data_IF_224002874712
#
_entry.id   IF_224002874712
#
_cell.length_a   1.000
_cell.length_b   1.000
_cell.length_c   1.000
_cell.angle_alpha   90.00
_cell.angle_beta   90.00
_cell.angle_gamma   90.00
#
_symmetry.space_group_name_H-M   'P 1'
#
loop_
_entity.id
_entity.type
_entity.pdbx_description
1 polymer ?
#
# COMPACT_ATOMS: atom_id res chain seq x y z
N UNK A 1 -9.07 5.91 11.39
CA UNK A 1 -10.51 5.69 11.10
C UNK A 1 -11.12 3.95 11.96
N UNK A 2 -12.23 4.79 12.56
CA UNK A 2 -12.78 3.13 12.52
C UNK A 2 -13.85 2.18 11.71
N UNK A 3 -14.31 0.95 12.22
CA UNK A 3 -14.29 0.26 11.35
C UNK A 3 -16.17 0.31 11.22
N UNK A 4 -17.35 1.08 10.21
CA UNK A 4 -18.50 0.13 9.95
C UNK A 4 -18.63 0.39 8.21
N UNK A 5 -18.17 -0.90 7.71
CA UNK A 5 -18.60 -0.34 6.28
C UNK A 5 -19.65 -0.90 5.22
N UNK A 6 -20.74 -1.24 6.12
CA UNK A 6 -22.46 -1.58 5.29
C UNK A 6 -21.90 -2.10 4.02
N UNK A 7 -23.18 -1.84 3.35
CA UNK A 7 -23.53 -2.23 1.58
C UNK A 7 -22.80 -1.87 0.87
N UNK A 8 -21.34 -1.20 1.37
CA UNK A 8 -20.91 -0.04 -0.06
C UNK A 8 -19.86 -0.90 -0.68
N UNK A 9 -19.61 -2.42 -0.87
CA UNK A 9 -18.47 -3.50 -1.58
C UNK A 9 -19.03 -4.02 -3.08
N UNK A 10 -17.88 -3.69 -3.74
CA UNK A 10 -16.82 -3.78 -3.80
C UNK A 10 -16.12 -2.31 -3.78
N UNK A 11 -16.82 -1.37 -4.15
CA UNK A 11 -16.21 -0.31 -4.33
C UNK A 11 -15.10 0.73 -3.04
N UNK A 12 -15.84 0.78 -1.44
CA UNK A 12 -15.28 1.01 -0.81
C UNK A 12 -14.21 0.03 -0.15
N UNK A 13 -13.71 -1.03 -0.86
CA UNK A 13 -12.31 -1.56 -0.29
C UNK A 13 -11.33 -1.49 -1.77
N UNK A 14 -11.87 -0.92 -2.49
CA UNK A 14 -11.14 -0.47 -3.89
C UNK A 14 -10.57 1.25 -3.60
N UNK A 15 -11.25 2.15 -2.83
CA UNK A 15 -11.57 3.04 -2.48
C UNK A 15 -10.25 3.24 -1.01
N UNK A 16 -10.42 2.23 -0.63
CA UNK A 16 -9.52 1.98 0.23
C UNK A 16 -7.95 1.70 -0.04
N UNK A 17 -8.21 0.72 -1.05
CA UNK A 17 -6.92 0.29 -1.84
C UNK A 17 -6.26 1.56 -2.43
N UNK A 18 -7.03 2.31 -3.43
CA UNK A 18 -6.28 3.08 -4.33
C UNK A 18 -5.61 4.20 -3.29
N UNK A 19 -6.65 4.78 -2.33
CA UNK A 19 -5.79 5.55 -1.15
C UNK A 19 -4.30 5.33 -0.71
N UNK A 20 -4.41 4.27 -0.18
CA UNK A 20 -3.35 3.36 0.82
C UNK A 20 -2.16 3.12 -0.61
N UNK A 21 -2.65 2.64 -1.77
CA UNK A 21 -1.27 2.05 -2.51
C UNK A 21 -0.41 3.52 -3.01
N UNK A 22 -1.50 4.44 -3.18
CA UNK A 22 -0.84 5.99 -3.42
C UNK A 22 0.19 6.49 -2.44
N UNK A 23 -0.54 6.24 -0.91
CA UNK A 23 0.47 6.73 -0.17
C UNK A 23 1.68 5.95 0.26
N UNK A 24 1.67 4.86 -0.46
CA UNK A 24 3.15 3.79 -0.07
C UNK A 24 3.47 4.32 -0.86
N UNK A 25 3.16 4.42 -2.49
CA UNK A 25 4.17 4.95 -3.63
C UNK A 25 4.93 6.50 -3.11
N UNK A 26 4.25 7.40 -2.37
CA UNK A 26 4.77 8.55 -2.13
C UNK A 26 5.69 8.36 -1.08
N UNK A 27 5.31 7.48 0.26
CA UNK A 27 6.65 7.22 1.01
C UNK A 27 7.70 6.71 0.25
N UNK A 28 7.91 6.33 -0.60
CA UNK A 28 9.36 5.43 -1.62
C UNK A 28 9.70 6.94 -1.71
N UNK A 29 9.43 7.69 -1.75
CA UNK A 29 9.84 9.41 -2.42
C UNK A 29 11.05 9.95 -1.28
N UNK A 30 9.37 10.15 -0.09
CA UNK A 30 9.73 10.85 1.28
C UNK A 30 10.82 10.00 2.09
N UNK A 31 11.20 8.47 2.08
CA UNK A 31 12.55 7.93 2.82
C UNK A 31 13.47 8.10 1.87
N UNK A 32 13.82 8.52 0.49
CA UNK A 32 14.46 8.48 -0.14
C UNK A 32 15.07 10.49 -0.30
N UNK A 33 14.21 11.42 0.19
CA UNK A 33 14.60 12.74 0.23
C UNK A 33 14.95 13.20 1.70
N UNK A 34 13.92 12.41 2.38
CA UNK A 34 14.56 12.75 3.89
C UNK A 34 15.88 12.19 4.40
N UNK A 35 16.26 10.78 4.00
CA UNK A 35 17.96 9.78 4.25
C UNK A 35 19.01 10.22 3.74
N UNK A 36 19.89 11.61 3.77
CA UNK A 36 20.93 11.88 2.92
C UNK A 36 21.90 10.80 3.17
N UNK A 37 22.03 10.28 2.20
CA UNK A 37 23.20 9.19 1.93
C UNK A 37 23.16 7.69 2.35
N UNK A 38 21.59 7.72 2.11
CA UNK A 38 20.68 6.30 1.97
C UNK A 38 21.73 5.39 1.22
N UNK A 39 21.67 3.88 1.27
CA UNK A 39 22.61 3.18 0.63
C UNK A 39 22.23 2.88 -0.28
N UNK A 40 23.09 3.06 -1.73
CA UNK A 40 22.31 2.59 -3.42
C UNK A 40 21.42 1.44 -3.43
N UNK A 41 21.62 0.35 -2.65
CA UNK A 41 20.84 -0.66 -3.10
C UNK A 41 19.22 -0.35 -2.66
N UNK A 42 19.35 0.46 -1.21
CA UNK A 42 17.77 0.54 -0.58
C UNK A 42 17.32 1.95 -1.43
N UNK A 43 18.25 2.74 -2.12
CA UNK A 43 18.28 3.83 -3.33
C UNK A 43 17.34 3.29 -4.55
N UNK A 44 17.77 2.32 -4.71
CA UNK A 44 17.33 1.40 -6.05
C UNK A 44 15.99 0.74 -5.84
N UNK A 45 16.31 0.04 -4.45
CA UNK A 45 14.57 -0.87 -4.35
C UNK A 45 13.79 0.03 -4.10
N UNK A 46 13.80 1.26 -3.43
CA UNK A 46 12.50 2.35 -3.52
C UNK A 46 12.06 2.83 -4.59
N UNK A 47 13.15 3.03 -5.23
CA UNK A 47 13.02 3.83 -6.90
C UNK A 47 11.41 1.92 -7.56
N UNK A 48 12.28 0.91 -7.36
CA UNK A 48 11.82 -0.18 -8.06
C UNK A 48 10.37 -0.53 -7.18
N UNK A 49 10.15 -0.13 -6.36
CA UNK A 49 8.90 -0.16 -5.00
C UNK A 49 8.10 1.10 -5.70
N UNK A 50 8.46 2.16 -6.02
CA UNK A 50 8.06 3.80 -6.07
C UNK A 50 6.95 3.21 -7.65
N UNK A 51 7.40 2.17 -8.59
CA UNK A 51 7.47 2.23 -9.52
C UNK A 51 6.02 0.69 -9.74
N UNK A 52 6.34 -0.27 -9.15
CA UNK A 52 5.49 -1.47 -8.38
C UNK A 52 4.24 -0.97 -8.12
N UNK A 53 4.42 0.14 -7.11
CA UNK A 53 2.99 0.28 -6.46
C UNK A 53 2.28 1.66 -7.17
N UNK A 54 3.02 2.34 -8.22
CA UNK A 54 2.28 3.45 -8.66
C UNK A 54 1.70 2.04 -10.12
N UNK A 55 1.82 1.31 -10.75
CA UNK A 55 1.40 0.13 -11.38
C UNK A 55 0.13 -0.47 -10.56
N UNK A 56 0.49 -0.70 -9.31
CA UNK A 56 -0.68 -1.65 -8.52
C UNK A 56 -1.84 -0.34 -9.00
N UNK A 57 -1.50 1.44 -7.93
CA UNK A 57 -2.03 2.14 -7.81
C UNK A 57 -3.46 2.05 -9.16
N UNK A 58 -2.86 2.23 -10.47
CA UNK A 58 -3.51 2.96 -11.29
C UNK A 58 -4.50 1.57 -12.18
N UNK A 59 -3.99 0.00 -11.24
CA UNK A 59 -4.66 -1.00 -11.58
C UNK A 59 -6.45 -1.02 -10.72
N UNK A 60 -5.86 -0.49 -9.53
CA UNK A 60 -7.07 -0.40 -8.24
C UNK A 60 -8.10 0.79 -9.25
N UNK A 61 -7.32 1.54 -10.08
CA UNK A 61 -8.12 2.96 -10.24
C UNK A 61 -8.75 2.41 -11.39
N UNK A 62 -8.73 1.41 -12.32
CA UNK A 62 -9.22 0.86 -13.08
C UNK A 62 -10.34 -0.39 -12.84
N UNK A 63 -9.98 -0.62 -11.61
CA UNK A 63 -11.02 -1.67 -11.54
C UNK A 63 -12.26 -0.33 -10.55
N UNK A 64 -11.89 0.38 -10.26
CA UNK A 64 -13.09 1.37 -9.77
C UNK A 64 -14.05 1.48 -10.86
N UNK A 65 -13.03 2.41 -11.76
CA UNK A 65 -14.33 2.64 -12.92
C UNK A 65 -14.92 1.65 -13.65
N UNK A 66 -14.25 0.12 -13.67
CA UNK A 66 -15.32 -1.05 -14.28
C UNK A 66 -16.07 -1.55 -13.12
N UNK A 67 -15.96 -1.28 -11.68
CA UNK A 67 -16.98 -1.77 -11.09
C UNK A 67 -18.22 -0.17 -10.71
N UNK A 68 -17.66 1.05 -11.03
CA UNK A 68 -18.48 2.13 -11.34
C UNK A 68 -19.85 1.99 -12.41
N UNK A 69 -19.37 1.31 -13.71
CA UNK A 69 -19.90 1.40 -14.85
C UNK A 69 -20.43 -0.07 -14.99
N UNK A 70 -20.61 -0.59 -14.54
CA UNK A 70 -21.25 -2.11 -13.71
C UNK A 70 -22.99 -1.86 -13.47
N UNK A 71 -22.94 -0.84 -12.83
CA UNK A 71 -24.16 0.30 -12.08
C UNK A 71 -25.02 -0.57 -10.86
N UNK A 72 -26.12 -1.00 -10.97
CA UNK A 72 -26.54 -1.40 -10.00
C UNK A 72 -26.35 -3.17 -9.63
N UNK A 73 -25.29 -3.60 -10.89
CA UNK A 73 -25.25 -5.10 -11.28
C UNK A 73 -23.74 -5.09 -11.10
N UNK A 74 -23.12 -5.63 -10.31
CA UNK A 74 -21.70 -6.21 -10.35
C UNK A 74 -21.73 -7.58 -10.20
N UNK A 75 -20.61 -8.03 -12.14
CA UNK A 75 -21.07 -9.55 -11.89
C UNK A 75 -19.99 -10.23 -10.91
N UNK A 76 -20.35 -11.21 -10.79
CA UNK A 76 -19.76 -12.09 -9.86
C UNK A 76 -18.16 -12.16 -10.11
N UNK A 77 -18.30 -12.32 -11.47
CA UNK A 77 -16.68 -12.34 -11.55
C UNK A 77 -15.59 -11.32 -11.83
N UNK A 78 -16.42 -10.37 -11.99
CA UNK A 78 -15.76 -8.83 -11.75
C UNK A 78 -15.44 -8.84 -10.04
N UNK A 79 -16.43 -9.27 -9.49
CA UNK A 79 -16.55 -9.11 -7.58
C UNK A 79 -14.84 -10.38 -7.39
N UNK A 80 -15.21 -11.40 -8.01
CA UNK A 80 -13.81 -12.09 -7.45
C UNK A 80 -12.62 -11.70 -7.90
N UNK A 81 -12.32 -10.90 -9.16
CA UNK A 81 -11.69 -10.33 -9.61
C UNK A 81 -10.68 -9.07 -8.87
N UNK A 82 -11.53 -8.21 -8.20
CA UNK A 82 -11.70 -7.45 -7.44
C UNK A 82 -11.25 -8.10 -5.79
N UNK A 83 -11.85 -8.69 -5.27
CA UNK A 83 -11.17 -10.08 -4.10
C UNK A 83 -9.92 -10.61 -4.29
N UNK A 84 -9.19 -11.01 -5.96
CA UNK A 84 -7.85 -10.90 -6.21
C UNK A 84 -6.89 -10.10 -6.15
N UNK A 85 -7.51 -8.99 -6.57
CA UNK A 85 -6.75 -7.57 -6.39
C UNK A 85 -6.35 -7.04 -4.96
N UNK A 86 -7.63 -7.40 -4.52
CA UNK A 86 -7.24 -7.03 -2.62
C UNK A 86 -6.35 -7.72 -2.14
N UNK A 87 -6.36 -8.75 -2.21
CA UNK A 87 -5.15 -9.95 -1.50
C UNK A 87 -3.78 -9.83 -2.13
N UNK A 88 -3.36 -9.27 -3.59
CA UNK A 88 -2.74 -8.97 -4.30
C UNK A 88 -2.23 -7.68 -3.52
N UNK A 89 -2.66 -6.27 -3.72
CA UNK A 89 -2.38 -5.48 -2.55
C UNK A 89 -1.77 -5.49 -1.05
N UNK A 90 -2.81 -6.49 -0.50
CA UNK A 90 -1.96 -6.59 0.77
C UNK A 90 -0.77 -6.99 0.91
N UNK A 91 -0.95 -8.26 0.02
CA UNK A 91 0.61 -9.14 -0.34
C UNK A 91 1.53 -7.90 -0.53
N UNK A 92 1.35 -7.26 -1.28
CA UNK A 92 2.65 -6.21 -1.61
C UNK A 92 2.61 -5.04 -0.11
N UNK A 93 1.44 -5.00 0.41
CA UNK A 93 2.03 -4.11 1.79
C UNK A 93 3.08 -4.75 2.60
N UNK A 94 2.28 -6.11 2.55
CA UNK A 94 3.39 -7.12 3.67
C UNK A 94 5.06 -6.65 3.64
N UNK A 95 5.28 -7.01 1.80
CA UNK A 95 6.49 -7.52 1.75
C UNK A 95 7.07 -5.06 1.46
N UNK A 96 6.26 -4.20 1.42
CA UNK A 96 6.97 -2.88 1.69
C UNK A 96 7.34 -2.63 3.01
N UNK A 97 6.15 -3.11 3.72
CA UNK A 97 6.56 -3.08 5.56
C UNK A 97 7.66 -3.99 5.51
N UNK A 98 7.96 -4.74 4.98
CA UNK A 98 9.62 -5.82 5.60
C UNK A 98 10.74 -5.10 4.93
N UNK A 99 10.17 -4.08 3.81
CA UNK A 99 11.55 -3.39 3.08
C UNK A 99 11.82 -2.25 4.12
N UNK A 100 10.67 -1.36 4.57
CA UNK A 100 10.58 -0.50 5.82
C UNK A 100 11.45 -1.07 6.56
N UNK A 101 11.42 -1.89 7.41
CA UNK A 101 11.72 -2.47 8.40
C UNK A 101 13.20 -2.98 8.17
N UNK A 102 14.11 -3.22 6.72
CA UNK A 102 15.16 -3.37 6.54
C UNK A 102 15.40 -2.37 6.54
N UNK A 103 15.69 -1.27 5.74
CA UNK A 103 16.03 0.09 5.60
C UNK A 103 16.00 0.74 7.37
N UNK A 104 15.44 0.48 8.13
CA UNK A 104 14.93 1.09 9.56
C UNK A 104 16.40 0.39 10.12
N UNK A 105 16.76 -1.35 10.12
CA UNK A 105 17.20 -2.04 10.96
C UNK A 105 18.93 -1.81 10.57
N UNK A 106 19.10 -1.90 9.18
CA UNK A 106 20.01 -2.43 8.36
C UNK A 106 20.88 -1.17 7.91
N UNK A 107 19.75 0.34 7.77
CA UNK A 107 20.88 1.40 6.95
C UNK A 107 21.68 2.04 7.96
N UNK A 108 22.86 2.11 7.66
CA UNK A 108 24.14 2.81 8.60
C UNK A 108 23.16 4.26 8.59
N UNK A 109 22.94 4.78 7.11
CA UNK A 109 22.18 5.91 7.97
C UNK A 109 21.07 6.48 8.62
N UNK A 110 20.34 5.51 8.37
CA UNK A 110 18.82 5.65 9.34
C UNK A 110 19.55 5.06 10.55
N UNK A 111 20.26 4.44 10.58
CA UNK A 111 20.95 4.23 12.40
C UNK A 111 21.43 5.74 12.93
N UNK A 112 21.57 6.44 12.02
CA UNK A 112 22.63 7.68 12.85
C UNK A 112 21.52 9.28 12.54
N UNK A 113 20.20 8.98 12.01
CA UNK A 113 19.26 9.51 12.13
C UNK A 113 17.84 9.39 13.02
N UNK A 114 17.99 9.86 14.00
CA UNK A 114 16.57 9.20 14.78
C UNK A 114 15.43 9.95 14.44
N UNK A 115 14.82 11.39 13.47
CA UNK A 115 14.00 11.81 12.49
C UNK A 115 13.28 10.55 11.77
N UNK A 116 14.23 10.42 10.95
CA UNK A 116 14.35 8.99 10.16
C UNK A 116 13.71 7.92 10.99
N UNK A 117 14.25 7.46 11.56
CA UNK A 117 13.35 5.85 12.33
C UNK A 117 11.92 6.71 12.48
N UNK A 118 11.79 7.60 13.24
CA UNK A 118 10.20 8.19 13.32
C UNK A 118 9.22 7.64 12.61
N UNK A 119 9.43 8.50 11.34
CA UNK A 119 9.03 8.80 10.16
C UNK A 119 8.75 7.25 9.18
N UNK A 120 10.16 6.01 9.36
CA UNK A 120 9.63 5.19 8.96
C UNK A 120 8.69 4.32 10.01
N UNK A 121 8.72 4.29 11.24
CA UNK A 121 7.89 3.42 12.40
C UNK A 121 6.54 4.08 11.56
N UNK A 122 6.29 5.70 11.19
CA UNK A 122 5.09 6.00 10.92
C UNK A 122 4.23 5.03 9.63
N UNK A 123 5.23 5.41 8.65
CA UNK A 123 5.02 4.83 7.68
C UNK A 123 4.54 3.37 7.53
N UNK A 124 4.83 2.40 8.16
CA UNK A 124 5.09 0.90 8.91
C UNK A 124 3.68 0.96 9.55
N UNK A 125 3.24 2.09 10.47
CA UNK A 125 2.14 1.78 10.78
C UNK A 125 0.79 1.95 9.80
N UNK A 126 1.25 3.15 9.04
CA UNK A 126 0.20 3.36 7.82
C UNK A 126 -0.45 1.67 7.22
N UNK A 127 1.25 1.42 6.68
CA UNK A 127 0.85 0.62 5.60
C UNK A 127 -0.17 -0.69 7.06
N UNK A 128 0.33 -1.08 7.84
CA UNK A 128 -0.26 -1.94 8.62
C UNK A 128 -1.63 -1.74 8.88
N UNK A 129 -2.10 -0.65 8.84
CA UNK A 129 -4.06 -0.18 8.91
C UNK A 129 -4.62 -0.55 7.66
N UNK A 130 -3.72 -0.46 6.52
CA UNK A 130 -4.39 -1.35 5.60
C UNK A 130 -4.41 -2.75 5.39
N UNK A 131 -3.34 -3.03 5.96
CA UNK A 131 -3.21 -4.88 5.96
C UNK A 131 -4.61 -5.07 7.01
N UNK A 132 -5.11 -4.24 7.89
CA UNK A 132 -5.46 -4.77 8.81
C UNK A 132 -6.85 -4.90 8.13
N UNK A 133 -7.36 -3.64 7.31
CA UNK A 133 -8.78 -3.43 6.32
C UNK A 133 -8.56 -4.90 5.69
N UNK A 134 -8.01 -5.15 4.77
CA UNK A 134 -7.76 -6.11 3.68
C UNK A 134 -7.92 -7.62 4.49
N UNK A 135 -7.33 -7.44 5.10
CA UNK A 135 -7.87 -9.10 6.11
C UNK A 135 -8.95 -9.58 6.47
N UNK A 136 -9.01 -7.82 7.41
CA UNK A 136 -10.57 -8.21 8.00
C UNK A 136 -11.93 -8.36 6.81
N UNK A 137 -11.27 -7.83 5.52
CA UNK A 137 -11.95 -8.58 4.53
C UNK A 137 -11.97 -10.02 3.55
N UNK A 138 -10.48 -10.51 3.87
CA UNK A 138 -10.68 -11.60 3.06
C UNK A 138 -10.71 -12.61 4.11
N UNK A 139 -9.65 -12.58 5.17
CA UNK A 139 -9.81 -13.80 5.86
C UNK A 139 -11.32 -14.01 7.16
N UNK A 140 -12.32 -13.64 6.60
CA UNK A 140 -13.91 -14.13 7.19
C UNK A 140 -14.02 -15.22 8.21
#
# INVERSE_FOLDING_TARGET
MQFYYGQQMPLRILDEAEFWKHQEEEHTVVIRELVSGLEDSFVKALQEWEQALAETHQQVVRYIESVIRSGYYVPNQLYEQVLQLISFCLDQSLQFIELCQQIKTQSAAVSKNPTAKVVLDHIIRESEYFVGIAQALLYK
#
